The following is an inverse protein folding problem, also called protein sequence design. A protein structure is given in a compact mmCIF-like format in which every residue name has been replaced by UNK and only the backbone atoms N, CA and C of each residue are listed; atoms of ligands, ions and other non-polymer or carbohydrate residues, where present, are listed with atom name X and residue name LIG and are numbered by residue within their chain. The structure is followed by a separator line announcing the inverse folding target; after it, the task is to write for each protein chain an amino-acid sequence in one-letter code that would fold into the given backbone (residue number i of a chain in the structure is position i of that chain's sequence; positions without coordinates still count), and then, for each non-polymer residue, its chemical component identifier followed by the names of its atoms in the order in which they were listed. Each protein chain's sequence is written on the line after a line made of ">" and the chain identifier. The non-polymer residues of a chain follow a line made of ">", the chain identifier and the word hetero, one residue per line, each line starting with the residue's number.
data_IF_163954880390
#
_entry.id   IF_163954880390
#
_cell.length_a   1.000
_cell.length_b   1.000
_cell.length_c   1.000
_cell.angle_alpha   90.00
_cell.angle_beta   90.00
_cell.angle_gamma   90.00
#
_symmetry.space_group_name_H-M   'P 1'
#
loop_
_entity.id
_entity.type
_entity.pdbx_description
1 polymer ?
#
# COMPACT_ATOMS: atom_id res chain seq x y z
N UNK A 1 -18.08 24.42 -1.80
CA UNK A 1 -17.74 24.51 -0.23
C UNK A 1 -18.56 23.83 0.55
N UNK A 2 -18.19 22.81 1.73
CA UNK A 2 -19.60 22.25 2.60
C UNK A 2 -20.63 23.41 2.98
N UNK A 3 -22.12 23.06 3.07
CA UNK A 3 -23.09 23.96 3.57
C UNK A 3 -22.89 23.62 5.39
N UNK A 4 -22.13 23.41 6.44
CA UNK A 4 -21.86 23.56 7.52
C UNK A 4 -21.99 22.04 7.90
N UNK A 5 -21.43 21.84 9.30
CA UNK A 5 -21.40 20.68 9.92
C UNK A 5 -19.95 20.45 10.74
N UNK A 6 -19.65 19.73 11.70
CA UNK A 6 -18.75 19.55 12.64
C UNK A 6 -18.44 18.36 12.50
N UNK A 7 -17.01 18.02 12.00
CA UNK A 7 -16.46 16.21 12.25
C UNK A 7 -15.82 16.21 13.28
N UNK A 8 -15.94 15.76 14.65
CA UNK A 8 -15.15 15.97 15.89
C UNK A 8 -14.22 14.01 15.09
N UNK A 9 -12.61 14.36 15.10
CA UNK A 9 -12.40 13.55 15.27
C UNK A 9 -11.90 12.96 16.42
N UNK A 10 -11.92 11.47 16.77
CA UNK A 10 -11.27 10.64 18.18
C UNK A 10 -9.94 11.06 18.07
N UNK A 11 -9.12 11.66 19.27
CA UNK A 11 -7.77 11.47 19.47
C UNK A 11 -6.41 10.25 18.71
N UNK A 12 -7.36 8.97 18.81
CA UNK A 12 -6.51 7.82 18.20
C UNK A 12 -7.26 7.50 16.78
N UNK A 13 -8.38 8.80 16.06
CA UNK A 13 -8.76 8.33 14.74
C UNK A 13 -7.28 8.83 13.86
N UNK A 14 -7.10 7.54 13.20
CA UNK A 14 -5.27 8.02 11.89
C UNK A 14 -6.19 7.89 10.81
N UNK A 15 -6.23 8.85 9.88
CA UNK A 15 -6.45 9.13 8.39
C UNK A 15 -6.04 8.37 7.28
N UNK A 16 -5.70 7.07 7.19
CA UNK A 16 -5.68 6.60 5.76
C UNK A 16 -6.72 7.05 4.34
N UNK A 17 -5.80 7.86 3.89
CA UNK A 17 -6.47 8.36 2.41
C UNK A 17 -6.44 7.48 1.53
N UNK A 18 -7.28 7.08 1.41
CA UNK A 18 -7.61 5.90 -0.22
C UNK A 18 -7.91 6.41 -1.48
N UNK A 19 -6.82 7.49 -2.19
CA UNK A 19 -7.48 8.52 -3.46
C UNK A 19 -6.66 7.20 -4.24
N UNK A 20 -7.63 7.66 -5.90
CA UNK A 20 -6.96 7.05 -7.37
C UNK A 20 -5.30 7.44 -7.34
N UNK A 21 -5.15 8.79 -6.94
CA UNK A 21 -3.59 8.87 -6.55
C UNK A 21 -2.39 8.27 -5.93
N UNK A 22 -2.47 7.46 -4.98
CA UNK A 22 -1.85 6.67 -4.22
C UNK A 22 -1.23 5.28 -5.00
N UNK A 23 -2.68 4.67 -6.10
CA UNK A 23 -2.02 4.01 -7.41
C UNK A 23 -1.40 4.75 -8.48
N UNK A 24 -1.16 6.01 -8.55
CA UNK A 24 -0.38 6.77 -9.52
C UNK A 24 1.15 6.65 -9.00
N UNK A 25 1.02 7.09 -7.43
CA UNK A 25 2.08 6.95 -6.66
C UNK A 25 3.57 5.63 -6.75
N UNK A 26 2.22 4.47 -7.01
CA UNK A 26 3.55 2.81 -7.41
C UNK A 26 4.47 3.43 -8.55
N UNK A 27 5.92 3.67 -8.35
CA UNK A 27 6.75 3.50 -9.18
C UNK A 27 6.72 1.87 -9.98
N UNK A 28 5.92 2.39 -11.21
CA UNK A 28 6.32 1.51 -12.12
C UNK A 28 7.10 0.27 -12.68
N UNK A 29 8.04 0.57 -11.91
CA UNK A 29 9.45 0.08 -12.48
C UNK A 29 10.01 -0.69 -11.53
N UNK A 30 9.72 -0.57 -10.12
CA UNK A 30 9.81 -1.40 -9.28
C UNK A 30 8.89 -2.73 -8.99
N UNK A 31 9.35 -3.62 -8.63
CA UNK A 31 8.71 -5.21 -7.99
C UNK A 31 7.76 -4.40 -6.64
N UNK A 32 6.84 -5.44 -7.04
CA UNK A 32 5.79 -5.52 -5.66
C UNK A 32 6.57 -5.91 -4.47
N UNK A 33 7.65 -6.67 -4.51
CA UNK A 33 8.84 -6.62 -3.30
C UNK A 33 9.85 -5.68 -2.76
N UNK A 34 9.93 -4.75 -4.04
CA UNK A 34 11.29 -3.52 -4.28
C UNK A 34 10.14 -2.62 -3.45
N UNK A 35 8.63 -2.33 -4.20
CA UNK A 35 7.81 -1.19 -3.47
C UNK A 35 7.79 -1.74 -1.68
N UNK A 36 7.75 -2.78 -1.20
CA UNK A 36 7.70 -3.21 0.02
C UNK A 36 8.86 -2.45 0.32
N UNK A 37 9.49 -3.52 -0.01
CA UNK A 37 11.05 -2.88 0.22
C UNK A 37 11.87 -1.45 0.86
N UNK A 38 11.38 -0.57 0.10
CA UNK A 38 11.68 0.45 -0.43
C UNK A 38 10.57 1.28 0.80
N UNK A 39 9.52 1.26 0.91
CA UNK A 39 9.03 1.94 2.08
C UNK A 39 9.10 1.17 3.04
N UNK A 40 9.66 0.16 3.26
CA UNK A 40 9.70 -0.20 4.81
C UNK A 40 11.30 -0.83 4.80
N UNK A 41 12.35 -0.13 5.05
CA UNK A 41 13.48 -0.70 4.98
C UNK A 41 14.15 -0.86 5.99
N UNK A 42 13.62 -1.14 7.20
CA UNK A 42 13.96 -1.68 8.60
C UNK A 42 13.36 -2.73 8.88
N UNK A 43 12.30 -2.78 7.63
CA UNK A 43 11.22 -4.65 7.83
C UNK A 43 12.03 -5.77 7.23
N UNK A 44 13.02 -6.51 8.26
CA UNK A 44 13.14 -8.10 7.32
C UNK A 44 12.58 -8.50 6.35
N UNK A 45 12.88 -9.26 5.45
CA UNK A 45 12.40 -9.84 3.82
C UNK A 45 11.41 -10.84 4.15
N UNK A 46 11.45 -11.89 5.33
CA UNK A 46 10.95 -12.30 5.72
C UNK A 46 8.79 -11.87 6.03
N UNK A 47 8.92 -10.89 7.24
CA UNK A 47 7.63 -10.23 7.05
C UNK A 47 7.30 -8.93 5.96
N UNK A 48 7.91 -9.18 5.13
CA UNK A 48 7.40 -8.22 3.80
C UNK A 48 6.85 -9.21 3.09
N UNK A 49 7.61 -10.55 3.01
CA UNK A 49 6.91 -11.70 2.17
C UNK A 49 5.83 -11.98 2.49
N UNK A 50 5.83 -12.19 3.73
CA UNK A 50 4.35 -12.79 4.61
C UNK A 50 2.95 -11.42 4.40
N UNK A 51 3.65 -10.25 4.41
CA UNK A 51 2.71 -9.25 4.66
C UNK A 51 2.31 -9.11 2.88
N UNK A 52 3.21 -9.56 1.49
CA UNK A 52 2.89 -9.41 0.29
C UNK A 52 1.78 -10.33 0.03
N UNK A 53 2.15 -11.45 0.81
CA UNK A 53 1.23 -12.98 0.51
C UNK A 53 0.25 -12.90 1.31
N UNK A 54 -0.31 -11.79 2.42
CA UNK A 54 -1.67 -11.47 2.78
C UNK A 54 -2.49 -10.48 2.01
N UNK A 55 -1.60 -9.87 1.07
CA UNK A 55 -2.65 -9.00 0.30
C UNK A 55 -2.48 -9.82 -1.30
N UNK A 56 -2.31 -11.25 -1.61
CA UNK A 56 -2.61 -12.20 -2.60
C UNK A 56 -1.28 -12.00 -3.60
N UNK A 57 -0.06 -11.59 -3.17
CA UNK A 57 1.29 -11.68 -3.54
C UNK A 57 2.24 -12.92 -3.04
N UNK A 58 2.14 -13.56 -4.06
CA UNK A 58 2.50 -14.63 -3.76
C UNK A 58 3.50 -15.61 -5.09
N UNK A 59 4.59 -16.50 -4.94
CA UNK A 59 5.47 -16.92 -5.67
C UNK A 59 5.87 -15.58 -6.65
N UNK A 60 5.90 -15.92 -8.00
CA UNK A 60 6.71 -14.84 -9.33
C UNK A 60 5.71 -13.77 -8.98
N UNK A 61 4.39 -13.52 -8.10
CA UNK A 61 3.80 -12.14 -8.22
C UNK A 61 4.64 -11.22 -7.14
N UNK A 62 5.55 -11.59 -6.69
CA UNK A 62 6.41 -10.34 -5.66
C UNK A 62 7.38 -9.98 -6.57
N UNK A 63 8.05 -10.76 -7.87
CA UNK A 63 8.63 -10.25 -8.83
C UNK A 63 7.98 -9.68 -9.92
N UNK A 64 6.92 -9.17 -9.73
CA UNK A 64 6.17 -8.04 -11.10
C UNK A 64 6.30 -6.96 -10.83
N UNK A 65 6.78 -6.14 -12.08
CA UNK A 65 7.06 -4.90 -11.97
C UNK A 65 5.64 -4.34 -11.64
N UNK A 66 5.47 -3.30 -11.08
CA UNK A 66 3.85 -2.42 -10.61
C UNK A 66 3.48 -1.61 -11.64
N UNK A 67 4.33 -1.51 -13.34
CA UNK A 67 3.46 -1.24 -13.88
C UNK A 67 2.64 -2.42 -14.67
N UNK A 68 2.92 -4.14 -14.73
CA UNK A 68 2.30 -5.23 -15.18
C UNK A 68 1.14 -5.40 -14.43
N UNK A 69 1.10 -4.59 -13.33
CA UNK A 69 -0.19 -4.90 -11.99
C UNK A 69 -1.67 -4.67 -12.69
N UNK A 70 -2.39 -4.95 -12.77
CA UNK A 70 -3.99 -4.57 -12.75
C UNK A 70 -4.32 -3.65 -12.05
N UNK A 71 -5.27 -2.72 -12.39
CA UNK A 71 -6.28 -1.84 -11.24
C UNK A 71 -6.59 -2.25 -9.80
N UNK A 72 -6.70 -3.26 -9.88
CA UNK A 72 -7.17 -4.34 -8.95
C UNK A 72 -6.00 -4.84 -8.22
N UNK A 73 -4.83 -5.15 -8.73
CA UNK A 73 -3.74 -6.15 -7.99
C UNK A 73 -3.13 -4.58 -7.46
N UNK A 74 -3.21 -3.44 -8.33
CA UNK A 74 -2.08 -2.06 -7.55
C UNK A 74 -2.87 -1.53 -6.28
N UNK A 75 -4.37 -1.95 -6.21
CA UNK A 75 -5.14 -1.23 -5.04
C UNK A 75 -4.61 -2.14 -4.04
N UNK A 76 -4.72 -3.76 -3.89
CA UNK A 76 -3.93 -4.27 -2.85
C UNK A 76 -2.94 -4.45 -2.65
N UNK A 77 -1.78 -3.70 -3.44
CA UNK A 77 -0.51 -3.38 -3.02
C UNK A 77 -0.34 -1.90 -1.94
N UNK A 78 -1.06 -0.81 -2.48
CA UNK A 78 -1.43 0.25 -1.92
C UNK A 78 -2.45 0.18 -0.40
N UNK A 79 -3.21 -0.89 -0.34
CA UNK A 79 -3.91 -1.42 1.26
C UNK A 79 -2.57 -1.93 1.92
N UNK A 80 -1.83 -3.05 1.23
CA UNK A 80 -0.62 -3.68 2.03
C UNK A 80 1.06 -2.05 2.33
N UNK A 81 0.86 -1.27 1.88
CA UNK A 81 1.60 -0.30 1.98
C UNK A 81 0.95 0.44 3.43
N UNK A 82 -0.52 0.73 3.36
CA UNK A 82 -1.06 1.42 4.46
C UNK A 82 -1.41 0.88 5.60
N UNK A 83 -1.18 -0.40 5.80
CA UNK A 83 -1.27 -1.23 6.65
C UNK A 83 0.16 -1.64 7.75
N UNK A 84 0.90 -1.52 6.78
CA UNK A 84 2.19 -1.65 7.24
C UNK A 84 3.06 -0.43 7.97
N UNK A 85 2.66 0.75 7.58
CA UNK A 85 2.90 1.80 7.98
C UNK A 85 1.64 2.64 8.67
N UNK A 86 0.96 1.68 10.29
CA UNK A 86 0.13 2.25 10.19
C UNK A 86 0.15 3.91 10.22
N UNK A 87 -0.89 4.97 10.06
CA UNK A 87 -0.47 6.01 10.22
C UNK A 87 -0.36 6.35 11.93
#
# INVERSE_FOLDING_TARGET
>A
EPDEGTVARGPSVKMGYFAQHAMELLEGERTVFQTLEDNFPQAGQAPLRALAGCFGFSGDEIEKKCRVLSGGEKARLVMALMLFDPP
#
